data_IF_004874188201
#
_entry.id   IF_004874188201
#
_cell.length_a   1.000
_cell.length_b   1.000
_cell.length_c   1.000
_cell.angle_alpha   90.00
_cell.angle_beta   90.00
_cell.angle_gamma   90.00
#
_symmetry.space_group_name_H-M   'P 1'
#
loop_
_entity.id
_entity.type
_entity.pdbx_description
1 polymer ?
#
# COMPACT_ATOMS: atom_id res chain seq x y z
N UNK A 1 -19.31 -27.69 12.36
CA UNK A 1 -18.54 -27.85 11.50
C UNK A 1 -18.37 -25.69 11.25
N UNK A 2 -17.34 -25.32 11.20
CA UNK A 2 -17.66 -23.22 10.99
C UNK A 2 -18.94 -22.80 10.16
N UNK A 3 -19.71 -22.27 10.71
CA UNK A 3 -20.67 -21.47 9.71
C UNK A 3 -20.29 -20.33 8.47
N UNK A 4 -18.64 -20.12 8.85
CA UNK A 4 -18.77 -18.79 8.06
C UNK A 4 -17.84 -18.92 6.92
N UNK A 5 -17.27 -19.75 6.27
CA UNK A 5 -16.76 -20.44 5.06
C UNK A 5 -17.92 -20.41 4.13
N UNK A 6 -17.58 -18.92 2.58
CA UNK A 6 -18.78 -19.29 1.96
C UNK A 6 -18.49 -20.31 1.02
N UNK A 7 -19.34 -21.63 1.09
CA UNK A 7 -19.21 -22.50 -0.25
C UNK A 7 -19.03 -22.35 -1.62
N UNK A 8 -17.83 -21.67 -1.99
CA UNK A 8 -17.42 -21.10 -2.86
C UNK A 8 -16.72 -22.18 -4.06
N UNK A 9 -17.37 -22.67 -5.47
CA UNK A 9 -17.68 -23.99 -6.44
C UNK A 9 -16.02 -23.49 -6.95
N UNK A 10 -15.73 -22.23 -7.17
CA UNK A 10 -14.05 -22.12 -7.38
C UNK A 10 -12.96 -22.54 -6.42
N UNK A 11 -12.52 -23.26 -6.75
CA UNK A 11 -11.31 -23.79 -5.82
C UNK A 11 -10.37 -23.50 -5.00
N UNK A 12 -9.73 -22.35 -5.89
CA UNK A 12 -8.72 -21.72 -6.11
C UNK A 12 -8.95 -20.12 -4.66
N UNK A 13 -10.40 -19.57 -5.07
CA UNK A 13 -10.41 -18.96 -4.38
C UNK A 13 -11.20 -19.31 -2.82
N UNK A 14 -11.41 -20.42 -2.41
CA UNK A 14 -11.80 -20.51 -1.54
C UNK A 14 -10.14 -21.11 -0.65
N UNK A 15 -8.67 -21.86 -1.25
CA UNK A 15 -7.99 -22.00 -0.61
C UNK A 15 -7.55 -20.46 -0.12
N UNK A 16 -7.39 -19.63 -1.04
CA UNK A 16 -6.97 -18.26 -1.22
C UNK A 16 -7.46 -17.78 0.28
N UNK A 17 -8.98 -17.76 0.32
CA UNK A 17 -9.23 -17.42 1.60
C UNK A 17 -9.05 -17.91 2.63
N UNK A 18 -8.86 -19.26 3.04
CA UNK A 18 -8.19 -20.09 4.10
C UNK A 18 -6.63 -19.63 4.21
N UNK A 19 -6.49 -19.71 3.49
CA UNK A 19 -4.79 -19.18 3.73
C UNK A 19 -4.54 -18.10 4.09
N UNK A 20 -5.48 -16.52 3.73
CA UNK A 20 -5.47 -15.56 4.33
C UNK A 20 -6.09 -15.56 5.87
N UNK A 21 -6.77 -16.59 5.87
CA UNK A 21 -7.30 -16.59 7.74
C UNK A 21 -6.46 -16.94 8.22
N UNK A 22 -5.62 -17.89 8.12
CA UNK A 22 -4.76 -18.41 9.08
C UNK A 22 -3.73 -17.77 8.96
N UNK A 23 -2.93 -17.03 8.24
CA UNK A 23 -1.86 -15.49 8.04
C UNK A 23 -3.21 -14.48 9.13
N UNK A 24 -4.02 -14.31 9.15
CA UNK A 24 -4.46 -13.69 10.53
C UNK A 24 -4.43 -14.02 11.81
N UNK A 25 -4.78 -15.31 11.71
CA UNK A 25 -4.28 -15.76 12.97
C UNK A 25 -3.15 -15.96 13.17
N UNK A 26 -2.30 -15.76 12.72
CA UNK A 26 -1.01 -16.15 12.91
C UNK A 26 -0.27 -14.53 13.13
N UNK A 27 -0.84 -14.04 12.07
CA UNK A 27 -0.43 -12.29 12.53
C UNK A 27 -0.98 -11.34 13.84
N UNK A 28 -1.83 -11.98 14.28
CA UNK A 28 -3.01 -11.70 15.60
C UNK A 28 -2.11 -12.45 16.72
N UNK A 29 -1.13 -13.16 16.84
CA UNK A 29 -0.60 -13.88 17.49
C UNK A 29 1.05 -12.98 18.00
N UNK A 30 1.37 -12.82 16.70
CA UNK A 30 2.56 -12.21 16.28
C UNK A 30 2.00 -10.37 17.21
N UNK A 31 1.38 -10.06 17.09
CA UNK A 31 0.83 -8.39 17.38
C UNK A 31 0.47 -8.62 19.04
N UNK A 32 0.02 -9.79 19.67
CA UNK A 32 0.01 -10.34 21.13
C UNK A 32 1.25 -10.32 21.57
N UNK A 33 2.18 -10.95 20.92
CA UNK A 33 3.51 -11.40 22.12
C UNK A 33 4.33 -10.00 21.88
N UNK A 34 4.67 -9.44 20.83
CA UNK A 34 5.07 -7.79 20.09
C UNK A 34 4.12 -6.70 20.95
N UNK A 35 3.26 -6.44 21.58
CA UNK A 35 2.85 -5.85 22.45
C UNK A 35 2.97 -5.65 24.28
N UNK A 36 3.38 -7.00 23.99
CA UNK A 36 3.40 -6.99 25.64
C UNK A 36 5.30 -6.88 26.27
N UNK A 37 5.89 -7.14 24.86
CA UNK A 37 7.18 -6.50 25.45
C UNK A 37 7.60 -5.42 25.54
N UNK A 38 8.40 -5.26 27.33
CA UNK A 38 8.38 -3.62 27.85
C UNK A 38 9.47 -2.90 26.71
N UNK A 39 9.53 -2.01 27.00
CA UNK A 39 11.18 -1.66 26.60
C UNK A 39 11.99 -1.14 28.24
N UNK A 40 13.02 -2.22 28.13
CA UNK A 40 13.88 -1.92 28.98
C UNK A 40 14.68 0.12 28.77
N UNK A 41 15.03 0.34 30.48
CA UNK A 41 15.59 1.24 30.53
C UNK A 41 16.79 0.93 31.08
N UNK A 42 18.01 1.25 30.70
CA UNK A 42 19.34 0.88 31.82
C UNK A 42 20.38 2.36 31.84
N UNK A 43 20.48 2.33 32.63
CA UNK A 43 21.60 3.61 33.38
C UNK A 43 22.82 2.61 32.94
N UNK A 44 23.78 3.41 31.76
CA UNK A 44 24.90 3.09 31.99
C UNK A 44 25.99 4.96 32.21
N UNK A 45 26.47 4.70 33.41
CA UNK A 45 27.54 5.86 33.15
C UNK A 45 26.51 6.88 33.62
N UNK A 46 25.30 7.13 33.95
CA UNK A 46 24.68 8.50 33.77
C UNK A 46 24.19 9.03 32.79
N UNK A 47 23.95 8.18 31.44
CA UNK A 47 23.71 7.95 30.25
C UNK A 47 22.17 6.99 30.26
N UNK A 48 21.22 7.50 29.76
CA UNK A 48 19.91 6.74 30.41
C UNK A 48 19.99 5.83 28.89
N UNK A 49 20.39 4.80 29.29
CA UNK A 49 20.03 3.82 27.62
C UNK A 49 18.37 3.31 27.01
N UNK A 50 17.92 3.44 26.11
CA UNK A 50 16.28 2.91 26.30
C UNK A 50 17.19 1.73 25.06
N UNK A 51 16.76 0.21 25.73
CA UNK A 51 16.64 -0.74 25.03
C UNK A 51 15.25 -1.23 24.93
N UNK A 52 14.82 -1.11 23.49
CA UNK A 52 13.68 -1.34 23.22
C UNK A 52 12.83 -0.84 21.48
N UNK A 53 13.65 0.01 20.85
CA UNK A 53 13.56 0.83 19.76
C UNK A 53 12.67 -0.91 18.67
N UNK A 54 14.20 -1.82 19.09
CA UNK A 54 13.42 -2.94 18.04
C UNK A 54 12.23 -3.75 18.70
N UNK A 55 11.67 -3.42 20.12
CA UNK A 55 10.34 -4.09 20.13
C UNK A 55 9.44 -3.50 19.66
N UNK A 56 9.57 -1.53 19.64
CA UNK A 56 8.76 -0.79 19.01
C UNK A 56 8.63 -1.06 17.53
N UNK A 57 9.65 -1.31 16.76
CA UNK A 57 9.43 -1.57 15.30
C UNK A 57 8.89 -2.94 14.94
N UNK A 58 9.17 -3.90 15.64
CA UNK A 58 8.18 -5.35 15.39
C UNK A 58 7.24 -5.13 15.94
N UNK A 59 6.41 -4.54 16.87
CA UNK A 59 4.90 -4.32 17.36
C UNK A 59 4.47 -3.33 15.80
N UNK A 60 4.82 -2.75 15.05
CA UNK A 60 4.66 -1.55 14.15
C UNK A 60 4.71 -2.79 12.56
N UNK A 61 5.47 -3.64 12.82
CA UNK A 61 5.58 -4.73 11.16
C UNK A 61 4.48 -5.37 11.69
N UNK A 62 4.39 -6.48 12.71
CA UNK A 62 3.11 -7.13 13.31
C UNK A 62 1.75 -6.31 12.74
N UNK A 63 1.45 -5.12 13.00
CA UNK A 63 0.06 -4.68 12.97
C UNK A 63 -0.12 -4.37 11.32
N UNK A 64 1.06 -4.17 10.64
CA UNK A 64 0.74 -3.44 9.39
C UNK A 64 0.98 -5.18 8.20
N UNK A 65 1.42 -6.42 8.88
CA UNK A 65 0.84 -7.44 8.31
C UNK A 65 -0.49 -8.20 8.79
N UNK A 66 -0.63 -7.55 9.67
CA UNK A 66 -2.19 -8.22 10.14
C UNK A 66 -3.14 -7.17 9.52
N UNK A 67 -3.07 -5.85 8.82
CA UNK A 67 -3.79 -4.97 7.94
C UNK A 67 -3.25 -5.20 6.75
N UNK A 68 -2.47 -5.49 6.13
CA UNK A 68 -2.05 -6.57 4.72
C UNK A 68 -3.20 -7.95 4.86
N UNK A 69 -3.30 -8.67 5.32
CA UNK A 69 -3.49 -9.60 5.70
C UNK A 69 -5.14 -9.69 5.67
N UNK A 70 -5.73 -8.63 6.29
CA UNK A 70 -7.48 -8.69 6.58
C UNK A 70 -7.96 -7.68 5.24
N UNK A 71 -6.89 -7.08 5.04
CA UNK A 71 -7.54 -6.12 3.39
C UNK A 71 -7.09 -7.36 2.24
N UNK A 72 -6.55 -8.31 2.39
CA UNK A 72 -6.58 -9.49 1.14
C UNK A 72 -7.50 -10.47 1.69
N UNK A 73 -8.15 -10.53 2.96
CA UNK A 73 -9.17 -11.64 3.51
C UNK A 73 -10.63 -11.03 2.75
N UNK A 74 -10.86 -9.32 2.69
CA UNK A 74 -11.99 -8.91 2.72
C UNK A 74 -12.18 -9.22 0.82
N UNK A 75 -10.92 -8.72 0.69
CA UNK A 75 -10.79 -8.54 -1.12
C UNK A 75 -11.76 -9.87 -1.48
N UNK A 76 -10.38 -11.46 -0.60
CA UNK A 76 -11.06 -12.64 -1.41
C UNK A 76 -12.46 -13.14 -1.26
N UNK A 77 -13.02 -12.52 -0.03
CA UNK A 77 -14.38 -12.80 0.60
C UNK A 77 -15.23 -12.52 -0.17
N UNK A 78 -15.31 -10.91 -0.65
CA UNK A 78 -15.89 -10.46 -1.79
C UNK A 78 -15.78 -11.12 -2.98
N UNK A 79 -14.77 -11.29 -3.53
CA UNK A 79 -15.04 -12.58 -5.18
C UNK A 79 -15.80 -13.53 -4.65
N UNK A 80 -15.34 -14.13 -3.76
CA UNK A 80 -16.32 -15.34 -3.33
C UNK A 80 -17.62 -15.52 -3.59
N UNK A 81 -18.08 -14.21 -2.68
CA UNK A 81 -19.60 -13.78 -2.39
C UNK A 81 -19.87 -13.20 -4.14
N UNK A 82 -19.56 -12.86 -4.50
CA UNK A 82 -20.33 -12.09 -6.13
C UNK A 82 -20.17 -13.60 -6.56
N UNK A 83 -19.55 -14.08 -6.82
CA UNK A 83 -19.24 -15.31 -7.72
C UNK A 83 -19.93 -16.52 -7.24
N UNK A 84 -20.15 -16.63 -6.10
CA UNK A 84 -21.47 -17.55 -5.67
C UNK A 84 -22.52 -17.19 -6.00
N UNK A 85 -23.25 -15.92 -5.16
CA UNK A 85 -24.05 -15.67 -6.09
C UNK A 85 -24.94 -15.62 -7.86
N UNK A 86 -23.72 -15.30 -8.57
CA UNK A 86 -23.62 -15.44 -10.03
C UNK A 86 -23.82 -16.55 -10.50
N UNK A 87 -23.17 -18.15 -9.65
CA UNK A 87 -23.24 -19.07 -9.77
C UNK A 87 -24.47 -19.87 -9.69
N UNK A 88 -25.04 -19.85 -8.57
CA UNK A 88 -25.87 -20.82 -8.45
C UNK A 88 -27.29 -20.26 -7.77
N UNK A 89 -27.58 -18.72 -8.59
CA UNK A 89 -28.79 -18.29 -8.02
C UNK A 89 -29.71 -18.35 -6.28
N UNK A 90 -28.95 -17.22 -6.03
CA UNK A 90 -29.30 -17.20 -4.46
C UNK A 90 -30.81 -17.50 -3.96
N UNK A 91 -30.96 -18.63 -3.90
CA UNK A 91 -32.91 -18.88 -3.28
C UNK A 91 -32.74 -20.31 -2.33
N UNK A 92 -31.56 -20.43 -1.87
CA UNK A 92 -31.03 -21.45 -0.63
C UNK A 92 -30.64 -20.98 0.43
N UNK A 93 -30.23 -19.60 0.20
CA UNK A 93 -29.63 -18.41 1.50
C UNK A 93 -30.19 -17.33 1.91
N UNK A 94 -31.25 -17.24 2.43
CA UNK A 94 -31.68 -16.25 2.91
C UNK A 94 -30.61 -14.88 3.34
N UNK A 95 -31.09 -14.01 2.02
CA UNK A 95 -29.82 -12.92 2.36
C UNK A 95 -28.29 -13.19 2.38
N UNK A 96 -27.63 -12.41 1.70
CA UNK A 96 -25.88 -12.40 1.77
C UNK A 96 -26.10 -11.66 3.26
N UNK A 97 -25.50 -12.51 4.30
CA UNK A 97 -25.00 -11.50 5.83
C UNK A 97 -24.52 -10.40 5.69
N UNK A 98 -23.77 -10.43 4.16
CA UNK A 98 -22.88 -8.81 4.19
C UNK A 98 -23.02 -8.46 2.67
N UNK A 99 -23.68 -6.84 3.08
CA UNK A 99 -23.75 -6.41 1.85
C UNK A 99 -22.33 -5.78 1.51
N UNK A 100 -22.03 -5.58 0.24
CA UNK A 100 -20.68 -5.02 -0.51
C UNK A 100 -20.69 -3.67 -0.95
N UNK A 101 -20.37 -2.62 -0.55
CA UNK A 101 -20.06 -1.11 -1.04
C UNK A 101 -18.62 -0.73 -1.50
N UNK A 102 -17.98 -1.10 -2.62
CA UNK A 102 -17.06 -0.80 -3.57
C UNK A 102 -17.13 0.45 -4.11
N UNK A 103 -16.05 1.50 -4.11
CA UNK A 103 -16.25 2.48 -4.96
C UNK A 103 -15.42 1.97 -5.97
N UNK A 104 -15.06 2.80 -7.20
CA UNK A 104 -14.56 2.16 -8.36
C UNK A 104 -13.09 2.38 -8.08
N UNK A 105 -11.90 1.74 -8.11
CA UNK A 105 -9.96 2.78 -8.33
C UNK A 105 -10.01 4.03 -8.64
N UNK A 106 -9.41 4.70 -8.06
CA UNK A 106 -9.07 5.80 -9.02
C UNK A 106 -8.60 5.60 -10.42
N UNK A 107 -8.81 6.50 -11.35
CA UNK A 107 -7.99 6.61 -12.78
C UNK A 107 -6.37 7.00 -12.12
N UNK A 108 -5.55 6.03 -12.62
CA UNK A 108 -4.07 6.48 -12.32
C UNK A 108 -4.01 7.51 -13.86
N UNK A 109 -3.20 8.58 -13.23
CA UNK A 109 -2.64 9.26 -14.60
C UNK A 109 -1.98 8.78 -15.56
N UNK A 110 -2.73 9.02 -16.81
CA UNK A 110 -1.76 8.22 -18.04
C UNK A 110 -0.06 8.76 -18.17
N UNK A 111 0.26 9.78 -18.06
CA UNK A 111 0.95 10.46 -17.80
C UNK A 111 1.78 11.20 -16.77
N UNK A 112 3.05 11.10 -15.92
CA UNK A 112 3.29 11.95 -14.54
C UNK A 112 3.18 13.05 -14.82
N UNK A 113 2.39 14.09 -14.39
CA UNK A 113 2.19 15.24 -14.24
C UNK A 113 3.03 15.48 -13.35
N UNK A 114 4.61 15.91 -13.66
CA UNK A 114 5.69 16.54 -12.77
C UNK A 114 4.55 17.65 -12.00
N UNK A 115 4.28 17.42 -10.75
CA UNK A 115 4.14 18.05 -9.67
C UNK A 115 5.29 19.20 -8.97
N UNK A 116 4.91 20.29 -9.58
CA UNK A 116 5.66 21.41 -8.91
C UNK A 116 5.48 21.80 -7.84
N UNK A 117 5.38 20.99 -6.96
CA UNK A 117 5.51 20.60 -5.20
C UNK A 117 5.87 19.57 -4.52
N UNK A 118 6.37 20.13 -3.65
CA UNK A 118 6.95 19.00 -2.75
C UNK A 118 8.62 18.74 -2.72
N UNK A 119 9.97 19.33 -2.45
CA UNK A 119 11.62 19.16 -2.57
C UNK A 119 12.21 19.91 -3.23
N UNK A 120 11.86 21.31 -3.63
CA UNK A 120 13.41 22.14 -3.98
C UNK A 120 13.91 22.24 -2.98
N UNK A 121 14.90 21.38 -2.69
CA UNK A 121 15.85 21.62 -1.75
C UNK A 121 16.84 22.65 -3.07
N UNK A 122 17.02 23.94 -2.02
CA UNK A 122 17.71 25.25 -3.32
C UNK A 122 19.17 24.61 -3.62
N UNK A 123 19.60 23.62 -4.67
CA UNK A 123 20.97 23.47 -5.52
C UNK A 123 20.64 24.69 -6.28
N UNK A 124 21.72 25.71 -5.35
CA UNK A 124 21.77 26.80 -6.98
C UNK A 124 22.70 26.17 -7.68
N UNK A 125 22.32 25.78 -8.98
CA UNK A 125 23.06 25.76 -9.96
C UNK A 125 23.48 27.21 -10.94
N UNK A 126 24.42 27.49 -10.92
CA UNK A 126 25.28 28.38 -11.39
C UNK A 126 24.89 28.34 -13.06
N UNK A 127 24.97 29.33 -13.54
CA UNK A 127 24.31 29.51 -15.34
C UNK A 127 22.74 28.75 -15.46
N UNK A 128 21.94 30.15 -15.74
CA UNK A 128 20.55 30.06 -16.18
C UNK A 128 21.42 29.58 -17.75
N UNK A 129 20.92 28.63 -18.44
CA UNK A 129 20.90 28.57 -20.03
C UNK A 129 19.67 29.51 -20.37
N UNK A 130 20.24 30.53 -20.98
CA UNK A 130 19.47 31.56 -21.49
C UNK A 130 18.58 30.53 -22.77
N UNK A 131 17.22 30.46 -22.67
CA UNK A 131 16.41 30.22 -23.93
C UNK A 131 16.83 30.38 -25.36
N UNK A 132 17.60 30.17 -26.38
CA UNK A 132 17.99 30.82 -27.27
C UNK A 132 16.98 30.38 -28.51
N UNK A 133 16.39 31.45 -29.29
CA UNK A 133 15.39 30.41 -30.19
C UNK A 133 16.36 30.79 -31.76
N UNK A 134 16.47 29.48 -31.99
CA UNK A 134 17.02 29.07 -32.60
C UNK A 134 17.19 30.17 -34.10
N UNK A 135 16.29 30.71 -34.64
CA UNK A 135 16.06 31.60 -35.68
C UNK A 135 17.23 32.90 -35.46
N UNK A 136 16.95 33.33 -34.45
CA UNK A 136 18.03 33.97 -34.01
C UNK A 136 18.98 34.02 -33.48
N UNK A 137 19.55 32.72 -33.21
CA UNK A 137 21.07 32.39 -33.22
C UNK A 137 21.94 31.98 -34.48
N UNK A 138 20.66 31.85 -35.83
CA UNK A 138 21.22 31.90 -37.34
C UNK A 138 21.39 33.13 -37.93
N UNK A 139 20.16 34.07 -37.30
CA UNK A 139 20.80 35.30 -37.94
C UNK A 139 22.02 36.25 -36.84
N UNK A 140 22.59 35.71 -36.05
CA UNK A 140 23.57 36.13 -35.66
C UNK A 140 24.70 35.94 -36.35
N UNK A 141 24.83 34.46 -36.83
CA UNK A 141 25.75 33.31 -37.28
C UNK A 141 25.90 34.23 -39.13
N UNK A 142 25.17 35.06 -39.42
CA UNK A 142 24.74 35.10 -40.61
C UNK A 142 25.23 37.03 -41.73
N UNK A 143 25.26 37.76 -39.92
CA UNK A 143 26.14 38.94 -39.99
C UNK A 143 27.18 39.00 -40.11
N UNK A 144 28.06 38.01 -39.95
CA UNK A 144 29.96 38.13 -40.12
C UNK A 144 29.87 37.92 -41.54
N UNK A 145 29.27 37.54 -42.71
CA UNK A 145 29.75 37.32 -44.07
C UNK A 145 29.53 38.37 -44.95
N UNK A 146 29.65 39.81 -44.19
CA UNK A 146 29.61 40.77 -45.08
C UNK A 146 30.55 41.97 -45.12
N UNK A 147 31.72 41.63 -44.53
CA UNK A 147 32.74 42.77 -45.21
C UNK A 147 33.90 41.40 -45.83
#
# INVERSE_FOLDING_TARGET
GDPALPQCPDSACKQDLLAYLQRIALYCHQLNICSKVKAEVQNLGGELVVSGVDSAMSLIQAAKNLMNAVVQTVKASYVASTKYQKSQGMASLNLPAVSWKMKAPEKKPLVKREKQDETQTKIKRASQKKHVNPVQALSEFKAMDSI
#
